data_IF_402210023286
#
_entry.id   IF_402210023286
#
_cell.length_a   1.000
_cell.length_b   1.000
_cell.length_c   1.000
_cell.angle_alpha   90.00
_cell.angle_beta   90.00
_cell.angle_gamma   90.00
#
_symmetry.space_group_name_H-M   'P 1'
#
loop_
_entity.id
_entity.type
_entity.pdbx_description
1 polymer ?
#
# COMPACT_ATOMS: atom_id res chain seq x y z
N UNK A 1 -0.55 -1.80 -12.72
CA UNK A 1 -0.34 -1.97 -11.07
C UNK A 1 0.84 -2.73 -11.56
N UNK A 2 1.39 -2.37 -10.00
CA UNK A 2 2.37 -2.92 -9.43
C UNK A 2 2.92 -3.95 -8.68
N UNK A 3 3.07 -4.95 -8.61
CA UNK A 3 3.14 -6.24 -7.17
C UNK A 3 4.29 -6.21 -6.58
N UNK A 4 4.19 -5.74 -5.45
CA UNK A 4 5.08 -5.41 -4.35
C UNK A 4 6.34 -5.80 -4.48
N UNK A 5 6.33 -7.71 -4.83
CA UNK A 5 8.09 -7.95 -5.06
C UNK A 5 8.56 -7.49 -6.00
N UNK A 6 8.20 -6.66 -7.19
CA UNK A 6 8.85 -6.03 -8.19
C UNK A 6 9.59 -4.98 -7.38
N UNK A 7 9.55 -4.64 -6.32
CA UNK A 7 9.90 -3.61 -5.69
C UNK A 7 11.55 -3.67 -4.90
N UNK A 8 11.58 -4.89 -5.11
CA UNK A 8 12.97 -5.82 -4.79
C UNK A 8 14.12 -5.04 -5.76
N UNK A 9 14.28 -5.61 -6.91
CA UNK A 9 15.29 -5.53 -7.80
C UNK A 9 15.23 -4.33 -8.45
N UNK A 10 13.60 -3.85 -8.98
CA UNK A 10 13.62 -3.51 -10.15
C UNK A 10 12.86 -1.61 -9.46
N UNK A 11 13.38 -1.22 -8.52
CA UNK A 11 12.68 -0.26 -8.09
C UNK A 11 12.85 1.14 -9.03
N UNK A 12 14.01 1.08 -9.91
CA UNK A 12 14.21 2.23 -10.54
C UNK A 12 13.11 2.33 -12.02
N UNK A 13 12.46 1.22 -11.87
CA UNK A 13 11.60 0.88 -12.84
C UNK A 13 9.97 1.18 -12.80
N UNK A 14 9.29 0.86 -11.58
CA UNK A 14 9.12 1.44 -10.69
C UNK A 14 8.60 3.00 -10.32
N UNK A 15 10.13 3.49 -10.39
CA UNK A 15 9.50 5.01 -10.62
C UNK A 15 9.82 5.61 -11.39
N UNK A 16 10.46 5.32 -12.89
CA UNK A 16 9.84 5.16 -13.86
C UNK A 16 8.67 5.52 -14.68
N UNK A 17 7.94 4.34 -13.82
CA UNK A 17 6.65 3.73 -14.16
C UNK A 17 4.94 5.05 -13.44
N UNK A 18 5.73 5.27 -12.59
CA UNK A 18 4.83 6.19 -11.62
C UNK A 18 5.38 7.68 -12.07
N UNK A 19 6.31 7.74 -12.80
CA UNK A 19 6.41 9.29 -13.33
C UNK A 19 5.58 8.45 -14.80
N UNK A 20 5.77 8.19 -15.47
CA UNK A 20 4.95 7.68 -16.72
C UNK A 20 3.48 7.37 -16.56
N UNK A 21 2.96 7.27 -15.71
CA UNK A 21 1.65 7.37 -15.08
C UNK A 21 1.10 8.77 -14.74
N UNK A 22 1.75 8.99 -14.47
CA UNK A 22 1.17 10.69 -13.85
C UNK A 22 1.30 11.23 -15.27
N UNK A 23 2.59 11.22 -16.02
CA UNK A 23 2.47 12.11 -17.32
C UNK A 23 0.84 11.94 -17.80
N UNK A 24 1.13 10.33 -18.38
CA UNK A 24 -0.38 9.83 -19.14
C UNK A 24 -1.92 10.06 -18.24
N UNK A 25 -1.63 10.87 -17.11
CA UNK A 25 -2.88 10.84 -16.53
C UNK A 25 -3.51 9.53 -15.98
N UNK A 26 -2.87 8.66 -15.26
CA UNK A 26 -3.21 7.17 -15.27
C UNK A 26 -3.56 6.85 -13.64
N UNK A 27 -4.44 5.94 -13.45
CA UNK A 27 -3.85 5.50 -11.83
C UNK A 27 -3.12 5.02 -11.91
N UNK A 28 -2.64 4.53 -10.84
CA UNK A 28 -1.23 4.26 -10.04
C UNK A 28 -1.74 3.32 -8.87
N UNK A 29 -1.97 1.67 -9.40
CA UNK A 29 -2.36 0.67 -8.41
C UNK A 29 -1.18 -0.25 -7.97
N UNK A 30 -1.24 -0.95 -6.95
CA UNK A 30 -0.27 -1.90 -6.17
C UNK A 30 -0.87 -2.64 -5.17
N UNK A 31 -0.27 -3.40 -5.04
CA UNK A 31 -0.40 -4.45 -3.85
C UNK A 31 0.93 -4.88 -2.85
N UNK A 32 1.05 -5.00 -1.36
CA UNK A 32 2.05 -5.01 -0.56
C UNK A 32 2.76 -6.50 -1.03
N UNK A 33 1.59 -7.32 -1.27
CA UNK A 33 2.57 -8.80 -1.52
C UNK A 33 2.51 -9.73 -0.60
N UNK A 34 3.71 -9.10 0.49
CA UNK A 34 3.60 -9.94 1.69
C UNK A 34 4.43 -8.78 2.68
N UNK A 35 3.52 -9.26 4.14
CA UNK A 35 4.47 -8.75 5.16
C UNK A 35 6.05 -8.29 5.28
N UNK A 36 6.92 -9.62 4.80
CA UNK A 36 8.35 -9.10 4.46
C UNK A 36 8.89 -7.68 3.68
N UNK A 37 7.66 -7.74 2.83
CA UNK A 37 8.10 -6.55 1.72
C UNK A 37 7.71 -5.32 2.28
N UNK A 38 6.72 -5.58 3.01
CA UNK A 38 6.22 -4.03 3.95
C UNK A 38 7.25 -3.79 5.20
N UNK A 39 7.90 -4.74 6.17
CA UNK A 39 8.99 -4.67 7.03
C UNK A 39 10.11 -4.41 6.42
N UNK A 40 10.56 -5.15 5.46
CA UNK A 40 12.23 -4.53 5.29
C UNK A 40 12.38 -3.67 3.95
N UNK A 41 11.66 -3.66 3.09
CA UNK A 41 11.53 -2.29 2.41
C UNK A 41 10.59 -1.51 2.34
N UNK A 42 10.32 -0.82 3.51
CA UNK A 42 8.88 -0.44 4.03
C UNK A 42 9.18 1.47 3.26
N UNK A 43 10.56 1.95 3.02
CA UNK A 43 10.44 3.35 2.20
C UNK A 43 9.90 2.86 1.06
N UNK A 44 10.16 1.99 0.32
CA UNK A 44 10.15 2.12 -0.90
C UNK A 44 8.44 1.74 -1.28
N UNK A 45 7.67 0.98 -0.57
CA UNK A 45 6.45 0.12 -0.29
C UNK A 45 5.63 1.93 0.09
N UNK A 46 6.12 3.00 1.18
CA UNK A 46 6.14 4.03 1.83
C UNK A 46 5.11 4.92 0.41
N UNK A 47 6.62 5.37 -0.20
CA UNK A 47 7.12 5.92 -1.24
C UNK A 47 5.73 5.83 -2.64
N UNK A 48 5.80 4.50 -2.98
CA UNK A 48 4.70 3.96 -4.36
C UNK A 48 3.21 4.27 -3.41
N UNK A 49 3.14 4.03 -1.94
CA UNK A 49 1.56 4.16 -1.61
C UNK A 49 1.61 6.05 -0.88
N UNK A 50 1.92 6.67 -1.23
CA UNK A 50 1.75 8.38 -1.33
C UNK A 50 1.49 8.80 -2.46
N UNK A 51 1.68 7.88 -3.49
CA UNK A 51 1.19 8.52 -4.88
C UNK A 51 0.52 7.43 -5.44
N UNK A 52 -0.24 6.18 -4.69
CA UNK A 52 -1.08 5.22 -5.03
C UNK A 52 -2.57 5.31 -4.90
N UNK A 53 -3.48 5.46 -6.23
CA UNK A 53 -4.69 5.59 -5.92
C UNK A 53 -5.47 4.82 -5.50
N UNK A 54 -4.88 3.55 -5.80
CA UNK A 54 -5.37 2.15 -5.42
C UNK A 54 -4.11 1.27 -4.85
N UNK A 55 -4.92 0.97 -3.31
CA UNK A 55 -3.69 -0.42 -2.49
C UNK A 55 -4.13 -1.49 -2.36
N UNK A 56 -3.78 -2.33 -2.51
CA UNK A 56 -4.37 -3.77 -2.23
C UNK A 56 -3.52 -4.54 -1.09
N UNK A 57 -3.82 -5.25 -0.35
CA UNK A 57 -3.47 -5.94 0.95
C UNK A 57 -4.28 -6.76 1.35
N UNK A 58 -3.98 -7.95 2.37
CA UNK A 58 -4.28 -8.78 2.91
C UNK A 58 -4.40 -7.88 4.81
N UNK A 59 -5.10 -8.60 5.30
CA UNK A 59 -4.89 -8.10 6.89
C UNK A 59 -4.04 -7.68 7.69
N UNK A 60 -2.80 -9.60 7.12
CA UNK A 60 -1.33 -9.52 8.02
C UNK A 60 -0.48 -8.27 7.27
N UNK A 61 -0.52 -7.73 5.96
CA UNK A 61 0.29 -6.80 5.22
C UNK A 61 0.14 -5.19 6.04
N UNK A 62 -1.55 -5.03 6.01
CA UNK A 62 -2.14 -4.16 6.72
C UNK A 62 -1.88 -3.86 8.39
N UNK A 63 -1.81 -4.95 9.00
CA UNK A 63 -0.94 -5.07 10.35
C UNK A 63 0.44 -4.56 10.05
N UNK A 64 1.14 -5.28 9.55
CA UNK A 64 2.59 -4.75 9.36
C UNK A 64 2.61 -3.56 8.97
N UNK A 65 1.80 -2.56 7.85
CA UNK A 65 1.97 -1.61 7.78
C UNK A 65 1.68 -0.58 8.54
N UNK A 66 0.84 -0.66 9.82
CA UNK A 66 0.70 0.09 11.00
C UNK A 66 2.03 0.03 11.74
N UNK A 67 2.42 -0.93 11.84
CA UNK A 67 3.73 -0.94 12.90
C UNK A 67 4.97 -0.64 12.28
N UNK A 68 4.78 -0.56 10.81
CA UNK A 68 5.90 0.59 10.03
C UNK A 68 5.93 1.82 10.40
N UNK A 69 4.35 2.52 10.46
CA UNK A 69 4.02 3.69 10.96
C UNK A 69 4.34 3.84 12.37
N UNK A 70 4.96 3.15 12.75
CA UNK A 70 5.04 2.99 14.65
C UNK A 70 4.12 2.97 15.36
N UNK A 71 3.31 2.76 14.69
CA UNK A 71 1.71 2.70 15.41
C UNK A 71 1.50 1.07 15.54
N UNK A 72 1.19 0.54 17.35
CA UNK A 72 0.09 -0.19 17.17
C UNK A 72 -0.98 -1.08 16.43
N UNK A 73 -0.77 -1.80 15.83
CA UNK A 73 -2.05 -2.88 15.48
C UNK A 73 -3.35 -2.73 15.83
N UNK A 74 -4.70 -2.75 15.36
CA UNK A 74 -5.49 -3.06 16.13
C UNK A 74 -6.93 -3.82 15.17
N UNK A 75 -7.89 -3.30 15.06
CA UNK A 75 -8.80 -4.03 14.27
C UNK A 75 -8.51 -3.77 12.53
N UNK A 76 -9.12 -4.48 11.64
CA UNK A 76 -8.11 -4.84 10.57
C UNK A 76 -9.30 -3.49 9.88
N UNK A 77 -10.32 -2.81 10.52
CA UNK A 77 -10.80 -1.52 9.91
C UNK A 77 -10.32 -0.11 10.35
N UNK A 78 -9.44 -0.40 11.57
CA UNK A 78 -8.82 0.91 12.09
C UNK A 78 -7.05 0.89 11.69
N UNK A 79 -7.10 -0.23 11.50
CA UNK A 79 -5.83 -0.56 10.67
C UNK A 79 -5.72 -0.13 9.35
N UNK A 80 -6.76 -0.12 8.55
CA UNK A 80 -6.75 0.64 7.01
C UNK A 80 -7.46 2.09 7.44
N UNK A 81 -7.85 3.05 8.27
CA UNK A 81 -7.98 4.14 8.62
C UNK A 81 -6.81 5.02 8.89
N UNK A 82 -5.56 3.91 9.96
CA UNK A 82 -4.53 4.39 10.45
C UNK A 82 -3.62 4.26 9.15
N UNK A 83 -3.53 3.54 8.34
CA UNK A 83 -2.60 3.98 7.00
C UNK A 83 -2.87 4.54 6.49
N UNK A 84 -4.55 4.72 5.91
CA UNK A 84 -4.69 6.83 5.29
C UNK A 84 -4.52 7.57 6.08
N UNK A 85 -4.42 7.78 7.42
CA UNK A 85 -3.65 8.91 8.16
C UNK A 85 -1.89 8.81 7.95
N UNK A 86 -1.89 7.83 7.79
CA UNK A 86 -0.19 7.70 7.76
C UNK A 86 0.41 8.13 6.30
N UNK A 87 -0.86 8.17 5.36
CA UNK A 87 -0.62 8.84 3.78
C UNK A 87 -1.08 10.39 3.35
N UNK A 88 -0.17 10.90 2.57
CA UNK A 88 -0.59 12.03 1.94
C UNK A 88 -2.41 12.22 1.89
N UNK A 89 -3.36 12.56 2.08
CA UNK A 89 -4.33 13.35 1.74
C UNK A 89 -4.60 13.07 0.25
N UNK A 90 -5.31 12.05 -0.42
CA UNK A 90 -6.01 12.17 -1.49
C UNK A 90 -6.93 11.31 -1.89
N UNK A 91 -7.52 10.84 -3.27
CA UNK A 91 -9.04 10.06 -2.87
C UNK A 91 -8.58 8.47 -3.17
N UNK A 92 -8.00 8.04 -2.69
CA UNK A 92 -7.30 6.56 -3.02
C UNK A 92 -8.20 6.02 -2.39
N UNK A 93 -7.92 4.78 -2.73
CA UNK A 93 -9.22 3.60 -2.70
C UNK A 93 -7.61 2.21 -1.75
N UNK A 94 -8.02 2.28 -0.59
CA UNK A 94 -7.11 0.78 -0.22
C UNK A 94 -8.45 -0.39 -0.09
N UNK A 95 -7.77 -1.21 -0.20
CA UNK A 95 -8.49 -2.37 -0.18
C UNK A 95 -8.01 -3.73 0.33
N UNK A 96 -8.12 -3.66 1.69
CA UNK A 96 -8.45 -5.10 2.45
C UNK A 96 -8.62 -6.32 2.54
N UNK A 97 -8.19 -7.67 2.14
CA UNK A 97 -9.07 -8.89 2.12
C UNK A 97 -8.66 -8.95 3.29
N UNK A 98 -9.59 -10.00 3.75
CA UNK A 98 -9.73 -10.87 5.54
C UNK A 98 -10.09 -12.06 5.49
N UNK A 99 -9.30 -12.58 4.53
CA UNK A 99 -9.34 -14.27 4.59
C UNK A 99 -11.15 -14.29 4.07
N UNK A 100 -11.36 -15.35 5.17
CA UNK A 100 -13.22 -15.38 5.11
C UNK A 100 -14.09 -14.50 5.43
N UNK A 101 -13.37 -13.14 6.12
CA UNK A 101 -14.76 -11.58 6.76
C UNK A 101 -14.49 -11.18 5.16
N UNK A 102 -15.57 -10.15 5.15
CA UNK A 102 -15.71 -9.35 4.69
C UNK A 102 -14.44 -8.35 4.00
N UNK A 103 -14.51 -8.00 2.68
CA UNK A 103 -13.34 -7.17 2.39
C UNK A 103 -13.69 -5.40 2.89
N UNK A 104 -12.54 -4.81 3.26
CA UNK A 104 -12.85 -4.21 3.65
C UNK A 104 -12.30 -2.69 2.56
N UNK A 105 -13.02 -1.46 2.85
CA UNK A 105 -12.77 -0.66 1.36
C UNK A 105 -12.78 0.71 2.24
N UNK A 106 -11.57 1.56 2.02
CA UNK A 106 -11.37 2.67 2.73
C UNK A 106 -11.07 3.43 1.98
N UNK A 107 -11.64 4.99 2.35
CA UNK A 107 -11.37 6.07 1.15
C UNK A 107 -10.69 7.53 2.34
#
# INVERSE_FOLDING_TARGET
FVEGYFLIECWEIVQFLMGKFKEAKKKIAFTLSATFMVEFHFDKIKQLADNADLIFCNEDEAASFVKMLKKEPASDEENAKTIHAGLPASDRLLIVTCGKNPVITST
#
